data_IF_060701620275
#
_entry.id   IF_060701620275
#
_cell.length_a   1.000
_cell.length_b   1.000
_cell.length_c   1.000
_cell.angle_alpha   90.00
_cell.angle_beta   90.00
_cell.angle_gamma   90.00
#
_symmetry.space_group_name_H-M   'P 1'
#
loop_
_entity.id
_entity.type
_entity.pdbx_description
1 polymer ?
#
# COMPACT_ATOMS: atom_id res chain seq x y z
N UNK A 1 -12.91 24.26 13.72
CA UNK A 1 -12.60 23.25 13.87
C UNK A 1 -11.81 22.52 12.52
N UNK A 2 -11.91 23.43 11.07
CA UNK A 2 -10.93 22.91 10.28
C UNK A 2 -9.53 22.80 10.59
N UNK A 3 -8.67 24.44 11.36
CA UNK A 3 -7.38 24.49 11.28
C UNK A 3 -6.81 23.53 12.48
N UNK A 4 -7.60 22.37 12.98
CA UNK A 4 -7.80 21.03 14.17
C UNK A 4 -7.41 19.92 13.03
N UNK A 5 -8.58 19.71 12.24
CA UNK A 5 -8.20 18.94 10.60
C UNK A 5 -6.81 18.99 10.03
N UNK A 6 -6.72 20.25 9.83
CA UNK A 6 -5.03 20.76 8.84
C UNK A 6 -4.00 20.65 9.45
N UNK A 7 -4.39 20.45 10.90
CA UNK A 7 -3.28 20.28 11.96
C UNK A 7 -2.59 18.85 12.06
N UNK A 8 -3.64 17.95 11.65
CA UNK A 8 -3.33 16.66 11.38
C UNK A 8 -3.14 15.81 10.23
N UNK A 9 -3.89 16.41 9.35
CA UNK A 9 -3.36 16.14 8.04
C UNK A 9 -1.62 16.35 7.50
N UNK A 10 -1.28 17.41 8.26
CA UNK A 10 0.28 18.37 7.90
C UNK A 10 1.39 17.41 8.19
N UNK A 11 1.31 16.18 9.52
CA UNK A 11 2.34 15.78 10.06
C UNK A 11 2.21 14.63 9.15
N UNK A 12 1.38 13.54 8.70
CA UNK A 12 0.95 12.23 7.84
C UNK A 12 1.33 12.87 6.05
N UNK A 13 1.21 14.20 5.81
CA UNK A 13 1.59 14.93 4.66
C UNK A 13 3.30 15.22 4.67
N UNK A 14 3.73 15.50 5.66
CA UNK A 14 5.40 15.72 5.94
C UNK A 14 6.06 14.42 6.28
N UNK A 15 5.54 13.54 7.08
CA UNK A 15 6.48 12.09 6.97
C UNK A 15 6.01 11.59 5.64
N UNK A 16 5.13 11.30 4.89
CA UNK A 16 5.45 11.23 3.69
C UNK A 16 6.03 11.78 2.68
N UNK A 17 6.42 12.73 2.25
CA UNK A 17 6.97 13.30 1.57
C UNK A 17 8.78 13.31 2.37
N UNK A 18 9.39 12.96 3.59
CA UNK A 18 10.12 12.87 3.72
C UNK A 18 10.99 11.43 3.35
N UNK A 19 9.59 10.45 3.92
CA UNK A 19 10.14 9.22 3.55
C UNK A 19 10.03 8.96 1.76
N UNK A 20 9.15 9.40 0.58
CA UNK A 20 9.60 9.52 -0.57
C UNK A 20 10.97 10.25 -0.90
N UNK A 21 11.25 11.54 -0.66
CA UNK A 21 12.72 12.17 -0.42
C UNK A 21 13.45 11.55 -0.15
N UNK A 22 13.76 10.90 1.08
CA UNK A 22 14.50 10.06 1.41
C UNK A 22 14.90 8.82 0.71
N UNK A 23 14.17 8.48 0.11
CA UNK A 23 14.18 7.12 -0.70
C UNK A 23 14.62 7.05 -2.27
N UNK A 24 14.51 8.88 -2.36
CA UNK A 24 14.95 8.80 -3.84
C UNK A 24 16.58 9.16 -3.81
N UNK A 25 16.82 9.28 -2.94
CA UNK A 25 19.08 9.58 -2.27
C UNK A 25 19.28 8.41 -2.39
N UNK A 26 18.53 7.60 -1.54
CA UNK A 26 18.92 6.16 -0.53
C UNK A 26 19.07 5.29 -2.15
N UNK A 27 18.07 5.60 -3.23
CA UNK A 27 17.80 4.67 -3.95
C UNK A 27 18.67 5.21 -5.29
N UNK A 28 18.79 5.99 -5.20
CA UNK A 28 19.60 6.57 -6.56
C UNK A 28 19.87 6.05 -7.67
N UNK A 29 21.16 5.27 -7.37
CA UNK A 29 21.55 4.46 -8.67
C UNK A 29 20.84 3.15 -9.12
N UNK A 30 19.57 2.90 -8.64
CA UNK A 30 19.01 2.13 -8.99
C UNK A 30 17.59 2.85 -9.82
N UNK A 31 17.51 4.19 -9.32
CA UNK A 31 16.61 5.04 -9.92
C UNK A 31 17.33 5.35 -11.65
N UNK A 32 18.30 5.64 -11.34
CA UNK A 32 18.86 6.41 -12.50
C UNK A 32 19.66 5.21 -13.80
N UNK A 33 19.55 3.87 -13.18
CA UNK A 33 20.23 2.66 -14.12
C UNK A 33 19.07 1.63 -13.47
N UNK A 34 18.06 1.73 -13.76
CA UNK A 34 16.83 0.75 -13.47
C UNK A 34 16.98 -0.43 -14.43
N UNK A 35 17.61 -0.68 -15.86
CA UNK A 35 17.98 -1.20 -16.69
C UNK A 35 18.87 -2.50 -16.41
N UNK A 36 20.06 -1.79 -15.56
CA UNK A 36 21.51 -2.34 -15.08
C UNK A 36 20.73 -4.08 -14.54
N UNK A 37 22.23 -4.80 -15.13
CA UNK A 37 21.82 -5.91 -14.99
C UNK A 37 21.55 -7.10 -13.72
N UNK A 38 21.75 -5.87 -12.67
CA UNK A 38 21.55 -6.29 -10.91
C UNK A 38 20.54 -5.33 -10.71
N UNK A 39 19.81 -4.65 -11.00
CA UNK A 39 18.69 -3.22 -10.53
C UNK A 39 17.49 -3.84 -11.03
N UNK A 40 17.28 -4.59 -11.94
CA UNK A 40 15.57 -4.62 -12.39
C UNK A 40 14.75 -5.66 -10.92
N UNK A 41 15.18 -6.43 -10.46
CA UNK A 41 14.29 -6.82 -9.41
C UNK A 41 13.99 -5.50 -7.99
N UNK A 42 14.96 -4.77 -7.86
CA UNK A 42 14.99 -3.54 -6.88
C UNK A 42 13.95 -2.51 -7.59
N UNK A 43 14.59 -1.95 -8.78
CA UNK A 43 13.55 -1.28 -9.27
C UNK A 43 11.98 -1.57 -9.63
N UNK A 44 11.75 -2.57 -9.60
CA UNK A 44 10.50 -3.12 -9.62
C UNK A 44 9.63 -3.16 -8.65
N UNK A 45 10.43 -3.31 -7.09
CA UNK A 45 10.15 -3.58 -5.89
C UNK A 45 9.84 -1.85 -5.99
N UNK A 46 10.71 -1.19 -6.13
CA UNK A 46 10.58 0.81 -6.10
C UNK A 46 9.29 0.96 -6.67
N UNK A 47 9.35 0.83 -8.20
CA UNK A 47 8.23 0.96 -8.73
C UNK A 47 6.92 0.55 -8.25
N UNK A 48 6.73 -0.81 -7.91
CA UNK A 48 5.67 -1.17 -6.75
C UNK A 48 5.14 -0.13 -5.71
N UNK A 49 6.57 -0.37 -4.58
CA UNK A 49 6.08 0.95 -3.75
C UNK A 49 5.79 2.44 -3.93
N UNK A 50 6.55 2.69 -4.82
CA UNK A 50 5.94 4.56 -5.33
C UNK A 50 4.60 4.57 -6.19
N UNK A 51 4.63 3.60 -7.22
CA UNK A 51 3.12 3.24 -7.51
C UNK A 51 1.78 3.19 -6.26
N UNK A 52 1.48 2.50 -5.23
CA UNK A 52 1.42 2.05 -4.18
C UNK A 52 1.14 3.34 -3.48
N UNK A 53 1.90 4.20 -2.93
CA UNK A 53 2.54 4.71 -2.17
C UNK A 53 1.37 6.41 -2.62
N UNK A 54 1.74 6.22 -4.01
CA UNK A 54 1.23 7.69 -4.73
C UNK A 54 -0.63 7.53 -4.69
N UNK A 55 -1.22 5.92 -5.09
CA UNK A 55 -2.50 6.02 -5.17
C UNK A 55 -3.36 6.09 -3.99
N UNK A 56 -2.17 5.50 -2.96
CA UNK A 56 -2.47 5.57 -1.50
C UNK A 56 -2.70 7.28 -1.23
N UNK A 57 -1.96 7.78 -1.37
CA UNK A 57 -1.82 9.16 -0.91
C UNK A 57 -2.86 10.10 -1.54
N UNK A 58 -3.05 9.59 -2.84
CA UNK A 58 -4.78 10.44 -3.77
C UNK A 58 -5.65 10.43 -3.24
N UNK A 59 -6.06 8.90 -2.90
CA UNK A 59 -7.24 7.86 -2.21
C UNK A 59 -7.67 8.46 -0.69
N UNK A 60 -6.37 8.91 -0.18
CA UNK A 60 -6.66 9.49 1.32
C UNK A 60 -6.92 10.78 1.27
N UNK A 61 -6.17 11.64 0.27
CA UNK A 61 -6.81 13.39 0.08
C UNK A 61 -8.12 13.13 -0.22
N UNK A 62 -8.71 12.32 -1.40
CA UNK A 62 -9.98 12.32 -1.46
C UNK A 62 -11.06 11.84 -0.27
N UNK A 63 -10.53 10.71 0.42
CA UNK A 63 -11.49 10.63 1.77
C UNK A 63 -11.32 11.77 2.55
N UNK A 64 -10.37 12.23 2.69
CA UNK A 64 -10.27 13.49 3.91
C UNK A 64 -11.05 14.87 3.43
N UNK A 65 -11.01 15.05 2.12
CA UNK A 65 -12.50 15.59 1.76
C UNK A 65 -13.87 15.81 1.96
N UNK A 66 -13.81 14.38 2.39
CA UNK A 66 -15.61 14.16 2.10
C UNK A 66 -15.82 13.13 3.73
N UNK A 67 -14.52 12.85 4.53
CA UNK A 67 -14.50 12.60 5.77
C UNK A 67 -13.80 13.44 6.72
N UNK A 68 -13.87 14.16 6.97
CA UNK A 68 -12.46 15.46 7.59
C UNK A 68 -12.49 14.70 8.71
N UNK A 69 -11.31 15.18 10.01
CA UNK A 69 -11.18 14.30 11.22
C UNK A 69 -11.97 15.60 12.04
N UNK A 70 -12.90 14.91 12.70
CA UNK A 70 -13.96 15.36 13.97
C UNK A 70 -13.48 14.96 15.31
N UNK A 71 -12.63 17.02 15.32
CA UNK A 71 -11.81 17.17 16.37
C UNK A 71 -12.67 17.08 17.84
N UNK A 72 -14.26 16.86 17.92
CA UNK A 72 -15.37 17.82 18.41
C UNK A 72 -16.40 16.81 19.19
N UNK A 73 -16.11 15.68 18.79
CA UNK A 73 -17.13 14.65 19.50
C UNK A 73 -16.57 12.90 20.01
N UNK A 74 -15.29 12.82 18.81
CA UNK A 74 -14.65 11.50 18.85
C UNK A 74 -13.23 11.64 18.95
N UNK A 75 -12.64 12.01 19.98
CA UNK A 75 -11.31 12.31 19.85
C UNK A 75 -10.16 10.80 20.50
N UNK A 76 -10.65 9.69 20.58
CA UNK A 76 -10.18 8.47 20.59
C UNK A 76 -10.31 7.71 19.40
N UNK A 77 -11.17 8.22 19.04
CA UNK A 77 -11.28 7.26 17.43
C UNK A 77 -10.72 7.89 16.05
N UNK A 78 -10.66 8.91 16.47
CA UNK A 78 -10.14 9.56 14.85
C UNK A 78 -8.57 10.03 15.26
N UNK A 79 -8.01 9.79 16.69
CA UNK A 79 -6.45 9.46 17.06
C UNK A 79 -6.30 8.19 16.25
N UNK A 80 -7.02 7.18 16.48
CA UNK A 80 -7.04 5.89 15.88
C UNK A 80 -6.98 5.94 14.31
N UNK A 81 -7.95 6.44 13.79
CA UNK A 81 -7.58 6.65 12.70
C UNK A 81 -6.69 7.55 12.01
N UNK A 82 -5.86 8.08 12.78
CA UNK A 82 -4.57 8.82 12.52
C UNK A 82 -3.45 8.41 12.60
N UNK A 83 -3.36 7.36 14.10
CA UNK A 83 -2.26 6.44 13.76
C UNK A 83 -2.32 5.15 12.70
N UNK A 84 -3.44 4.92 12.30
CA UNK A 84 -3.63 3.81 11.30
C UNK A 84 -2.77 4.58 9.71
N UNK A 85 -3.39 5.78 9.85
CA UNK A 85 -2.91 6.75 8.55
C UNK A 85 -1.68 7.20 8.73
N UNK A 86 -1.02 7.21 9.92
CA UNK A 86 0.27 6.99 10.07
C UNK A 86 1.06 5.74 9.64
N UNK A 87 0.54 4.81 10.14
CA UNK A 87 0.63 3.22 10.03
C UNK A 87 1.21 2.94 8.65
N UNK A 88 0.50 3.19 7.83
CA UNK A 88 0.19 2.97 6.37
C UNK A 88 1.57 3.23 5.67
N UNK A 89 1.81 4.83 5.93
CA UNK A 89 2.98 5.65 5.50
C UNK A 89 4.21 4.90 6.11
N UNK A 90 4.51 4.55 7.09
CA UNK A 90 5.22 3.19 8.28
C UNK A 90 5.81 2.05 7.78
N UNK A 91 4.88 1.79 7.08
CA UNK A 91 4.19 0.52 6.40
C UNK A 91 5.27 0.54 4.85
N UNK A 92 5.19 1.68 4.14
CA UNK A 92 5.80 2.06 3.02
C UNK A 92 7.32 2.11 3.40
N UNK A 93 7.51 2.64 4.34
CA UNK A 93 8.90 3.06 4.63
C UNK A 93 9.58 1.84 5.11
N UNK A 94 8.92 0.99 6.03
CA UNK A 94 9.41 -0.36 5.66
C UNK A 94 9.65 -1.19 4.36
N UNK A 95 8.46 -1.14 3.66
CA UNK A 95 8.48 -1.79 1.87
C UNK A 95 9.85 -1.16 1.10
N UNK A 96 10.30 0.13 1.62
CA UNK A 96 11.11 0.65 1.19
C UNK A 96 12.96 0.11 1.27
N UNK A 97 12.50 -0.04 2.86
CA UNK A 97 14.18 -0.46 3.56
C UNK A 97 14.64 -1.89 3.33
N UNK A 98 13.26 -2.52 2.92
CA UNK A 98 13.30 -4.05 2.51
C UNK A 98 13.69 -4.15 0.97
N UNK A 99 14.13 -3.28 -0.28
CA UNK A 99 14.32 -3.34 -1.20
C UNK A 99 16.35 -3.18 -1.27
N UNK A 100 16.88 -2.63 -0.20
CA UNK A 100 18.31 -2.19 -0.26
C UNK A 100 18.68 -3.77 -0.17
N UNK A 101 18.87 -4.93 0.04
CA UNK A 101 18.98 -6.31 -0.53
C UNK A 101 19.05 -6.91 -1.86
N UNK A 102 17.78 -6.11 -2.84
CA UNK A 102 17.83 -6.62 -3.70
C UNK A 102 19.07 -5.71 -4.60
N UNK A 103 19.32 -4.61 -4.21
CA UNK A 103 20.27 -4.07 -4.90
C UNK A 103 21.97 -5.30 -5.45
N UNK A 104 22.19 -5.15 -4.10
CA UNK A 104 23.19 -6.13 -3.92
C UNK A 104 22.72 -8.18 -4.25
N UNK A 105 21.92 -8.27 -4.02
CA UNK A 105 21.39 -9.68 -4.38
C UNK A 105 19.94 -9.71 -5.50
N UNK A 106 19.85 -9.61 -6.53
CA UNK A 106 18.43 -10.20 -6.79
C UNK A 106 17.79 -10.83 -6.60
N UNK A 107 18.51 -11.85 -6.42
CA UNK A 107 17.88 -13.40 -5.90
C UNK A 107 17.49 -13.60 -4.40
N UNK A 108 17.80 -12.58 -4.05
CA UNK A 108 17.82 -12.59 -2.14
C UNK A 108 16.05 -12.93 -1.87
N UNK A 109 15.91 -13.65 -0.94
CA UNK A 109 14.47 -13.49 -0.12
C UNK A 109 13.30 -12.80 -0.13
N UNK A 110 12.68 -12.10 -1.21
CA UNK A 110 11.92 -10.77 -1.10
C UNK A 110 10.09 -11.04 0.13
N UNK A 111 10.98 -12.30 0.58
CA UNK A 111 9.58 -12.76 1.75
C UNK A 111 9.34 -11.07 2.59
N UNK A 112 10.61 -10.81 3.16
CA UNK A 112 9.93 -9.60 4.26
C UNK A 112 9.55 -8.28 3.55
N UNK A 113 9.92 -7.88 2.18
CA UNK A 113 9.26 -7.17 1.20
C UNK A 113 7.92 -7.05 1.03
N UNK A 114 7.26 -8.61 0.91
CA UNK A 114 5.81 -9.21 0.63
C UNK A 114 5.21 -9.06 1.55
N UNK A 115 5.75 -9.55 3.09
CA UNK A 115 4.72 -9.20 4.05
C UNK A 115 4.66 -7.54 4.56
N UNK A 116 5.12 -6.59 3.67
CA UNK A 116 4.40 -5.41 3.21
C UNK A 116 2.80 -5.10 2.68
N UNK A 117 2.52 -6.07 2.25
CA UNK A 117 1.35 -6.15 1.67
C UNK A 117 0.42 -6.14 2.08
N UNK A 118 0.35 -7.38 2.82
CA UNK A 118 -0.85 -8.04 3.86
C UNK A 118 -0.73 -6.50 5.06
N UNK A 119 0.45 -5.90 5.56
CA UNK A 119 0.65 -4.61 7.03
C UNK A 119 -0.60 -3.89 6.30
N UNK A 120 -0.31 -3.24 4.88
CA UNK A 120 -1.22 -2.13 4.39
C UNK A 120 -2.43 -2.42 4.17
N UNK A 121 -2.79 -3.81 3.82
CA UNK A 121 -3.59 -3.98 3.50
C UNK A 121 -5.26 -3.98 5.06
N UNK A 122 -4.61 -4.70 6.24
CA UNK A 122 -4.93 -4.61 7.83
C UNK A 122 -5.08 -3.04 8.10
N UNK A 123 -3.81 -2.60 7.81
CA UNK A 123 -4.28 -0.95 8.09
C UNK A 123 -5.05 -0.07 7.48
N UNK A 124 -5.50 -1.02 6.30
CA UNK A 124 -7.17 -0.11 5.70
C UNK A 124 -7.91 -0.66 6.09
N UNK A 125 -8.08 -2.20 6.87
CA UNK A 125 -9.37 -2.67 7.39
C UNK A 125 -9.63 -1.83 8.44
N UNK A 126 -8.80 -1.58 9.14
CA UNK A 126 -8.96 -0.50 10.17
C UNK A 126 -9.65 0.66 10.03
N UNK A 127 -8.82 1.43 9.30
CA UNK A 127 -9.34 2.88 8.97
C UNK A 127 -10.45 2.75 8.37
N UNK A 128 -10.78 1.98 7.32
CA UNK A 128 -11.90 1.93 6.80
C UNK A 128 -13.10 1.24 8.20
N UNK A 129 -12.64 0.54 9.18
CA UNK A 129 -14.00 0.05 10.27
C UNK A 129 -13.87 1.29 11.40
N UNK A 130 -12.96 2.02 11.24
CA UNK A 130 -13.35 3.25 12.24
C UNK A 130 -13.94 4.23 11.47
N UNK A 131 -13.78 4.48 10.20
CA UNK A 131 -14.64 5.59 9.58
C UNK A 131 -16.21 4.66 9.50
N UNK A 132 -16.67 3.63 9.09
CA UNK A 132 -18.03 2.90 9.38
C UNK A 132 -18.53 3.09 10.52
N UNK A 133 -18.04 3.08 11.68
CA UNK A 133 -18.13 3.07 13.33
C UNK A 133 -18.51 5.24 13.40
N UNK A 134 -18.06 5.94 12.58
CA UNK A 134 -18.32 7.21 12.76
C UNK A 134 -19.32 7.70 11.65
N UNK A 135 -19.11 7.75 10.61
CA UNK A 135 -19.94 8.13 9.57
C UNK A 135 -21.55 6.95 9.13
N UNK A 136 -21.74 5.83 9.77
CA UNK A 136 -22.27 5.41 9.63
C UNK A 136 -22.23 4.58 8.41
N UNK A 137 -23.42 3.45 7.36
CA UNK A 137 -23.21 2.70 6.40
C UNK A 137 -22.77 3.06 5.34
N UNK A 138 -22.85 4.99 4.78
CA UNK A 138 -22.38 5.28 3.76
C UNK A 138 -20.78 5.56 3.53
N UNK A 139 -20.11 5.50 4.59
CA UNK A 139 -18.55 5.05 4.68
C UNK A 139 -17.87 3.51 4.14
N UNK A 140 -19.16 2.82 4.62
CA UNK A 140 -18.31 0.93 4.52
C UNK A 140 -17.95 1.02 3.10
N UNK A 141 -16.41 0.89 2.70
CA UNK A 141 -15.93 0.29 1.21
C UNK A 141 -16.67 -0.96 0.77
N UNK A 142 -17.54 -1.50 -0.05
CA UNK A 142 -18.46 -2.37 -0.26
C UNK A 142 -17.09 -3.62 -1.18
N UNK A 143 -16.29 -3.18 -1.49
CA UNK A 143 -15.38 -4.16 -1.74
C UNK A 143 -14.55 -4.84 -0.25
N UNK A 144 -14.94 -6.15 -0.29
CA UNK A 144 -14.41 -6.84 0.77
C UNK A 144 -12.51 -6.55 1.00
N UNK A 145 -12.24 -5.51 1.50
CA UNK A 145 -10.80 -5.84 2.08
C UNK A 145 -10.56 -7.25 2.20
N UNK A 146 -11.02 -7.95 2.64
CA UNK A 146 -10.77 -8.92 3.20
C UNK A 146 -10.34 -10.19 2.37
N UNK A 147 -11.37 -10.09 1.24
CA UNK A 147 -10.54 -10.86 0.00
C UNK A 147 -9.25 -10.18 -0.64
N UNK A 148 -9.21 -8.97 -0.26
CA UNK A 148 -7.77 -8.55 -0.60
C UNK A 148 -6.69 -8.78 0.31
N UNK A 149 -7.06 -8.55 1.18
CA UNK A 149 -6.29 -9.29 2.33
C UNK A 149 -5.57 -10.77 2.33
N UNK A 150 -7.09 -11.21 1.82
CA UNK A 150 -7.00 -13.14 1.82
C UNK A 150 -5.77 -13.48 0.23
N UNK A 151 -6.12 -12.38 -0.49
CA UNK A 151 -5.14 -12.52 -2.14
C UNK A 151 -3.29 -11.75 -1.52
N UNK A 152 -3.33 -10.90 -0.95
CA UNK A 152 -2.24 -10.72 -0.41
C UNK A 152 -1.67 -11.88 0.22
N UNK A 153 -2.55 -12.21 0.78
CA UNK A 153 -1.57 -13.23 2.04
C UNK A 153 -1.57 -14.57 1.19
N UNK A 154 -2.60 -14.72 0.41
CA UNK A 154 -1.80 -16.06 -0.35
C UNK A 154 -1.00 -15.73 -1.21
N UNK A 155 -0.57 -14.58 -2.06
CA UNK A 155 0.82 -14.33 -2.70
C UNK A 155 1.93 -14.56 -1.76
N UNK A 156 2.08 -13.86 -0.31
CA UNK A 156 2.92 -14.37 0.32
C UNK A 156 2.95 -15.44 1.19
N UNK A 157 2.27 -16.45 0.99
CA UNK A 157 2.49 -17.77 1.52
C UNK A 157 2.54 -18.61 0.07
N UNK A 158 2.43 -18.65 -0.92
CA UNK A 158 2.81 -19.31 -2.36
C UNK A 158 3.94 -18.80 -2.73
N UNK A 159 4.36 -17.81 -2.09
CA UNK A 159 6.18 -17.04 -2.59
C UNK A 159 6.67 -18.21 -2.02
N UNK A 160 6.32 -17.79 -0.26
CA UNK A 160 7.57 -18.66 0.35
C UNK A 160 7.64 -20.14 0.11
N UNK A 161 6.25 -20.71 -0.33
CA UNK A 161 6.62 -22.49 0.11
C UNK A 161 7.02 -22.29 -1.65
N UNK A 162 7.19 -21.54 -2.39
CA UNK A 162 8.09 -21.53 -3.67
C UNK A 162 9.26 -21.54 -3.78
N UNK A 163 9.79 -20.17 -2.89
CA UNK A 163 11.07 -20.22 -2.35
C UNK A 163 11.84 -21.34 -1.71
N UNK A 164 10.88 -22.04 -0.97
CA UNK A 164 11.52 -23.03 0.07
C UNK A 164 11.51 -24.32 -0.85
N UNK A 165 10.60 -24.63 -2.36
CA UNK A 165 10.98 -26.00 -3.04
C UNK A 165 12.38 -25.41 -3.83
N UNK A 166 11.86 -24.46 -3.98
CA UNK A 166 13.50 -23.71 -5.79
C UNK A 166 14.46 -23.56 -4.21
N UNK A 167 14.69 -23.89 -3.42
CA UNK A 167 15.89 -23.42 -2.52
C UNK A 167 16.18 -24.69 -1.93
N UNK A 168 15.12 -25.88 -1.57
CA UNK A 168 15.75 -27.20 -1.30
C UNK A 168 15.95 -28.18 -2.46
N UNK A 169 15.72 -28.01 -3.48
CA UNK A 169 16.13 -28.31 -4.67
C UNK A 169 16.85 -28.07 -5.51
N UNK A 170 17.97 -27.26 -5.32
CA UNK A 170 19.43 -26.75 -5.67
C UNK A 170 19.07 -26.07 -6.52
N UNK A 171 17.87 -25.36 -6.94
CA UNK A 171 17.45 -24.52 -8.44
C UNK A 171 18.35 -23.32 -8.50
N UNK A 172 18.37 -23.25 -10.13
CA UNK A 172 19.05 -22.22 -10.31
C UNK A 172 18.69 -20.81 -10.23
N UNK A 173 19.86 -19.37 -10.35
CA UNK A 173 19.67 -18.22 -9.57
C UNK A 173 18.77 -17.82 -10.55
N UNK A 174 18.07 -17.92 -11.70
CA UNK A 174 17.63 -17.65 -12.83
C UNK A 174 15.91 -17.80 -12.46
N UNK A 175 16.05 -19.48 -11.89
CA UNK A 175 14.30 -19.49 -11.45
C UNK A 175 13.96 -18.57 -10.10
N UNK A 176 15.16 -18.51 -9.07
CA UNK A 176 14.77 -17.73 -8.03
C UNK A 176 14.39 -15.58 -8.64
N UNK A 177 15.13 -15.73 -9.12
CA UNK A 177 15.10 -14.08 -9.79
C UNK A 177 13.37 -14.19 -10.48
N UNK A 178 13.33 -14.74 -11.43
CA UNK A 178 11.71 -14.90 -11.80
C UNK A 178 10.78 -15.34 -11.00
N UNK A 179 10.80 -15.92 -9.84
CA UNK A 179 9.85 -15.71 -8.60
C UNK A 179 9.96 -14.31 -7.92
N UNK A 180 10.87 -13.99 -7.73
CA UNK A 180 10.65 -12.53 -7.44
C UNK A 180 9.79 -11.85 -8.03
N UNK A 181 10.40 -11.17 -9.22
CA UNK A 181 10.18 -10.49 -10.41
C UNK A 181 8.42 -10.88 -10.36
N UNK A 182 8.03 -11.86 -10.24
CA UNK A 182 6.66 -12.60 -10.66
C UNK A 182 5.74 -12.24 -9.43
N UNK A 183 6.64 -12.58 -7.96
CA UNK A 183 5.84 -12.23 -6.67
C UNK A 183 5.31 -10.33 -6.80
N UNK A 184 6.53 -9.87 -6.85
CA UNK A 184 6.69 -8.14 -7.23
C UNK A 184 5.00 -7.74 -7.78
N UNK A 185 5.12 -8.22 -9.30
CA UNK A 185 4.32 -8.19 -9.94
C UNK A 185 3.02 -8.28 -9.83
N UNK A 186 2.65 -9.86 -9.35
CA UNK A 186 1.24 -10.16 -8.91
C UNK A 186 1.13 -9.36 -7.45
N UNK A 187 1.90 -9.26 -6.19
CA UNK A 187 1.71 -7.88 -5.59
C UNK A 187 0.92 -6.88 -5.80
N UNK A 188 1.42 -5.64 -6.60
CA UNK A 188 1.58 -4.49 -7.12
C UNK A 188 0.42 -4.88 -8.08
N UNK A 189 -0.24 -6.16 -9.19
CA UNK A 189 -1.54 -5.87 -9.62
C UNK A 189 -2.70 -6.39 -8.79
N UNK A 190 -2.29 -7.03 -7.52
CA UNK A 190 -3.39 -6.71 -7.01
C UNK A 190 -3.63 -5.92 -6.06
N UNK A 191 -2.61 -5.02 -6.00
CA UNK A 191 -2.71 -3.51 -5.41
C UNK A 191 -3.64 -2.79 -6.14
N UNK A 192 -3.24 -2.78 -7.35
CA UNK A 192 -3.87 -1.80 -8.53
C UNK A 192 -5.65 -2.35 -8.43
N UNK A 193 -5.61 -3.68 -8.76
CA UNK A 193 -7.02 -4.01 -8.86
C UNK A 193 -8.02 -3.65 -8.10
N UNK A 194 -7.24 -3.85 -6.50
CA UNK A 194 -8.54 -3.39 -5.67
C UNK A 194 -8.54 -2.09 -5.72
N UNK A 195 -7.43 -1.22 -6.25
CA UNK A 195 -7.93 0.16 -6.10
C UNK A 195 -8.45 0.83 -7.25
N UNK A 196 -8.37 0.13 -8.49
CA UNK A 196 -10.00 0.08 -9.54
C UNK A 196 -10.77 0.14 -9.14
N UNK A 197 -11.19 -1.14 -8.64
CA UNK A 197 -12.62 -1.86 -7.87
C UNK A 197 -13.42 -0.93 -7.11
N UNK A 198 -12.45 -0.41 -5.66
CA UNK A 198 -12.71 0.90 -5.35
C UNK A 198 -13.10 2.01 -6.02
N UNK A 199 -12.71 2.35 -6.75
CA UNK A 199 -12.88 3.41 -7.62
C UNK A 199 -13.90 3.72 -8.27
N UNK A 200 -14.09 2.62 -9.12
CA UNK A 200 -15.14 2.21 -9.95
C UNK A 200 -16.53 2.33 -9.09
N UNK A 201 -16.49 1.66 -7.90
CA UNK A 201 -17.47 1.53 -7.25
C UNK A 201 -17.78 2.94 -6.24
N UNK A 202 -16.74 3.92 -6.14
CA UNK A 202 -17.36 5.25 -5.54
C UNK A 202 -17.77 6.19 -6.86
N UNK A 203 -17.47 5.65 -7.96
CA UNK A 203 -18.11 6.65 -9.24
C UNK A 203 -19.58 5.94 -9.24
N UNK A 204 -19.80 4.87 -9.32
CA UNK A 204 -20.90 4.07 -9.91
C UNK A 204 -21.70 4.91 -8.72
N UNK A 205 -22.01 4.92 -7.53
CA UNK A 205 -22.66 5.03 -6.73
C UNK A 205 -22.92 6.80 -6.59
N UNK A 206 -21.88 7.38 -6.93
CA UNK A 206 -22.12 8.96 -6.73
C UNK A 206 -22.94 9.45 -8.00
N UNK A 207 -22.81 8.52 -8.93
CA UNK A 207 -24.09 8.89 -9.73
C UNK A 207 -25.49 8.62 -9.23
N UNK A 208 -25.47 7.53 -8.61
CA UNK A 208 -26.54 7.65 -8.61
C UNK A 208 -27.46 8.10 -7.42
N UNK A 209 -26.49 8.72 -6.62
CA UNK A 209 -27.17 9.83 -5.59
C UNK A 209 -27.60 11.28 -6.93
N UNK A 210 -26.66 11.33 -7.56
CA UNK A 210 -26.53 12.55 -8.44
C UNK A 210 -28.26 12.88 -9.73
N UNK A 211 -28.75 11.55 -9.73
CA UNK A 211 -30.13 11.09 -10.57
C UNK A 211 -30.86 11.64 -9.75
N UNK A 212 -31.97 12.84 -9.54
CA UNK A 212 -32.97 13.38 -9.39
C UNK A 212 -33.75 12.35 -9.42
N UNK A 213 -34.53 11.76 -8.57
CA UNK A 213 -35.91 10.59 -8.74
C UNK A 213 -36.86 11.33 -9.55
N UNK A 214 -37.14 11.28 -10.53
CA UNK A 214 -37.95 11.77 -11.52
C UNK A 214 -39.49 10.76 -10.93
#
# INVERSE_FOLDING_TARGET
MQWLSDQLVEPTNLVFAIVIASSLELYRDVLVHPIHDRHYIAALALASVYTTTVWSWIGWHQAMARYPYDVSGGELKERWRFYADLGIVIAYAYMLFRVEPLITHPDSNILPFLVGFPIVFILYFFENTLRVLHFEQEARRRVPLTVWLAVSVAITICYRLAHDHFQSGGSDKHARLWLNGLAIVAAMLAMRLYRLHNDQYRRKHAKTAASPVS
#
